data_IF_412012911831
#
_entry.id   IF_412012911831
#
_cell.length_a   1.000
_cell.length_b   1.000
_cell.length_c   1.000
_cell.angle_alpha   90.00
_cell.angle_beta   90.00
_cell.angle_gamma   90.00
#
_symmetry.space_group_name_H-M   'P 1'
#
loop_
_entity.id
_entity.type
_entity.pdbx_description
1 polymer ?
#
# COMPACT_ATOMS: atom_id res chain seq x y z
N UNK A 1 19.17 18.42 -1.69
CA UNK A 1 19.06 20.39 -1.35
C UNK A 1 18.10 20.86 -1.94
N UNK A 2 18.45 20.55 -3.55
CA UNK A 2 17.13 21.78 -4.24
C UNK A 2 15.70 21.42 -4.06
N UNK A 3 14.74 20.28 -3.86
CA UNK A 3 13.88 19.58 -4.25
C UNK A 3 13.48 19.79 -2.62
N UNK A 4 13.97 20.29 -1.40
CA UNK A 4 13.43 19.97 -0.49
C UNK A 4 12.94 21.31 0.35
N UNK A 5 13.95 22.44 -0.21
CA UNK A 5 13.29 23.89 -0.25
C UNK A 5 12.34 23.93 -1.32
N UNK A 6 11.94 23.46 -1.84
CA UNK A 6 10.14 23.90 -2.57
C UNK A 6 9.19 23.06 -2.08
N UNK A 7 9.49 22.07 -0.84
CA UNK A 7 8.51 21.89 -0.29
C UNK A 7 7.74 23.07 0.68
N UNK A 8 9.05 23.96 1.24
CA UNK A 8 8.12 24.73 2.28
C UNK A 8 7.73 26.28 1.34
N UNK A 9 7.81 25.74 -0.32
CA UNK A 9 7.52 27.09 -0.84
C UNK A 9 5.76 27.02 -1.82
N UNK A 10 5.46 25.97 -1.66
CA UNK A 10 4.17 25.72 -2.81
C UNK A 10 3.08 25.80 -2.14
N UNK A 11 2.75 27.38 -2.17
CA UNK A 11 1.51 27.60 -1.32
C UNK A 11 1.33 28.56 -2.18
N UNK A 12 0.79 28.39 -3.78
CA UNK A 12 0.45 29.90 -4.99
C UNK A 12 0.46 29.28 -6.07
N UNK A 13 0.98 28.74 -6.66
CA UNK A 13 2.04 28.89 -8.17
C UNK A 13 1.41 27.20 -8.76
N UNK A 14 0.45 27.17 -9.81
CA UNK A 14 0.46 25.81 -10.84
C UNK A 14 1.46 25.32 -11.39
N UNK A 15 1.90 26.17 -12.19
CA UNK A 15 3.13 25.95 -12.64
C UNK A 15 4.54 25.48 -12.18
N UNK A 16 5.17 25.79 -10.69
CA UNK A 16 5.69 25.22 -9.71
C UNK A 16 5.62 23.88 -9.10
N UNK A 17 4.48 23.84 -9.19
CA UNK A 17 3.76 22.44 -8.81
C UNK A 17 3.76 21.49 -9.62
N UNK A 18 4.01 21.51 -10.95
CA UNK A 18 3.79 20.74 -12.61
C UNK A 18 4.86 20.29 -12.50
N UNK A 19 6.00 21.34 -12.59
CA UNK A 19 7.54 21.25 -12.52
C UNK A 19 7.61 20.10 -11.64
N UNK A 20 7.81 20.34 -10.32
CA UNK A 20 7.95 19.56 -8.98
C UNK A 20 7.11 18.00 -9.13
N UNK A 21 6.11 17.94 -9.73
CA UNK A 21 5.39 16.63 -9.91
C UNK A 21 6.57 16.32 -11.05
N UNK A 22 6.47 16.41 -12.13
CA UNK A 22 6.82 15.94 -12.80
C UNK A 22 8.92 15.37 -12.44
N UNK A 23 9.31 15.97 -11.88
CA UNK A 23 11.01 15.76 -11.23
C UNK A 23 10.21 14.68 -10.61
N UNK A 24 9.64 14.43 -9.64
CA UNK A 24 8.98 13.25 -8.74
C UNK A 24 8.59 11.64 -9.01
N UNK A 25 7.97 12.41 -10.62
CA UNK A 25 7.44 11.08 -11.15
C UNK A 25 8.24 10.59 -12.18
N UNK A 26 9.61 11.70 -12.55
CA UNK A 26 10.68 11.36 -13.37
C UNK A 26 12.12 10.43 -12.28
N UNK A 27 12.11 10.66 -10.78
CA UNK A 27 12.99 10.12 -9.97
C UNK A 27 11.62 8.77 -9.66
N UNK A 28 11.12 8.93 -9.64
CA UNK A 28 10.15 7.24 -9.26
C UNK A 28 9.92 6.12 -10.12
N UNK A 29 10.55 7.07 -11.20
CA UNK A 29 11.00 5.78 -12.39
C UNK A 29 11.96 5.42 -12.81
N UNK A 30 13.15 5.88 -12.36
CA UNK A 30 14.24 5.89 -12.27
C UNK A 30 14.66 4.32 -11.12
N UNK A 31 13.85 4.45 -9.93
CA UNK A 31 14.08 3.84 -8.73
C UNK A 31 12.91 2.44 -9.01
N UNK A 32 11.64 2.33 -9.32
CA UNK A 32 10.33 1.99 -9.22
C UNK A 32 10.89 0.48 -9.95
N UNK A 33 11.51 0.24 -10.83
CA UNK A 33 12.28 -1.02 -11.57
C UNK A 33 12.92 -1.78 -10.62
N UNK A 34 14.07 -1.24 -9.65
CA UNK A 34 14.89 -2.02 -8.71
C UNK A 34 13.66 -2.02 -7.42
N UNK A 35 13.41 -1.22 -6.68
CA UNK A 35 12.46 -1.83 -5.69
C UNK A 35 11.35 -2.64 -6.05
N UNK A 36 10.65 -2.80 -7.20
CA UNK A 36 10.31 -4.22 -7.76
C UNK A 36 11.06 -5.27 -7.49
N UNK A 37 12.37 -5.06 -8.24
CA UNK A 37 12.66 -6.76 -7.85
C UNK A 37 13.05 -7.19 -6.65
N UNK A 38 13.40 -6.06 -5.78
CA UNK A 38 13.81 -5.93 -4.08
C UNK A 38 12.31 -6.78 -3.91
N UNK A 39 11.48 -6.24 -3.63
CA UNK A 39 10.14 -6.86 -3.33
C UNK A 39 9.47 -7.87 -3.40
N UNK A 40 10.29 -8.42 -4.79
CA UNK A 40 9.82 -9.97 -5.61
C UNK A 40 10.86 -10.83 -5.24
N UNK A 41 11.99 -10.06 -4.47
CA UNK A 41 12.66 -10.97 -4.11
C UNK A 41 12.59 -12.06 -2.88
N UNK A 42 13.11 -13.17 -2.09
CA UNK A 42 12.80 -14.20 -1.12
C UNK A 42 12.60 -13.42 0.23
N UNK A 43 14.04 -12.32 0.33
CA UNK A 43 14.11 -11.81 1.49
C UNK A 43 12.98 -10.84 1.90
N UNK A 44 12.86 -9.79 0.78
CA UNK A 44 11.43 -9.04 1.08
C UNK A 44 9.97 -9.12 0.53
N UNK A 45 9.87 -10.53 0.04
CA UNK A 45 8.85 -11.04 -0.02
C UNK A 45 7.98 -11.87 1.20
N UNK A 46 8.74 -12.37 1.88
CA UNK A 46 8.16 -13.33 2.45
C UNK A 46 8.19 -12.61 4.10
N UNK A 47 7.10 -12.77 5.25
CA UNK A 47 7.17 -12.32 6.32
C UNK A 47 6.47 -12.82 7.32
N UNK A 48 6.87 -13.02 8.50
CA UNK A 48 6.36 -13.83 10.00
C UNK A 48 5.28 -12.81 10.26
N UNK A 49 4.48 -12.57 10.49
CA UNK A 49 3.77 -11.53 11.26
C UNK A 49 2.49 -11.93 12.36
N UNK A 50 2.21 -11.19 13.24
CA UNK A 50 1.49 -11.75 14.57
C UNK A 50 -0.22 -10.47 13.40
N UNK A 51 -1.35 -11.61 13.10
CA UNK A 51 -2.56 -10.94 12.78
C UNK A 51 -3.66 -11.13 14.18
N UNK A 52 -3.20 -12.03 14.57
CA UNK A 52 -4.06 -12.05 15.95
C UNK A 52 -3.71 -11.45 17.24
N UNK A 53 -3.09 -10.39 16.83
CA UNK A 53 -2.86 -9.30 17.94
C UNK A 53 -4.03 -9.00 19.06
N UNK A 54 -4.12 -9.22 20.40
CA UNK A 54 -4.53 -8.48 20.56
C UNK A 54 -5.37 -7.03 20.74
N UNK A 55 -6.77 -6.83 20.82
CA UNK A 55 -7.33 -5.60 19.79
C UNK A 55 -8.41 -5.04 21.16
N UNK A 56 -7.77 -3.78 21.37
CA UNK A 56 -8.01 -3.05 22.71
C UNK A 56 -9.24 -2.30 22.42
N UNK A 57 -9.87 -2.00 21.22
CA UNK A 57 -10.95 -0.82 20.88
C UNK A 57 -11.98 -1.78 20.20
N UNK A 58 -13.17 -1.31 20.29
CA UNK A 58 -14.59 -2.12 19.96
C UNK A 58 -14.82 -1.52 18.24
N UNK A 59 -13.81 -1.50 17.30
CA UNK A 59 -14.65 -1.36 16.40
C UNK A 59 -15.26 -3.05 15.66
N UNK A 60 -16.17 -2.53 14.75
CA UNK A 60 -17.37 -3.27 14.27
C UNK A 60 -17.25 -4.60 13.70
N UNK A 61 -18.16 -5.51 13.36
CA UNK A 61 -18.20 -6.69 13.19
C UNK A 61 -17.11 -7.30 12.16
N UNK A 62 -16.21 -8.32 11.98
CA UNK A 62 -15.40 -8.91 11.30
C UNK A 62 -16.11 -9.11 9.67
N UNK A 63 -15.14 -8.78 8.82
CA UNK A 63 -15.62 -8.47 7.72
C UNK A 63 -15.85 -9.99 7.21
N UNK A 64 -17.14 -10.44 6.46
CA UNK A 64 -17.01 -11.68 5.50
C UNK A 64 -16.96 -11.81 4.54
N UNK A 65 -16.10 -10.95 3.60
CA UNK A 65 -16.38 -10.99 2.15
C UNK A 65 -15.11 -12.00 1.97
N UNK A 66 -14.71 -12.88 1.57
CA UNK A 66 -13.67 -13.34 0.89
C UNK A 66 -12.28 -12.58 0.31
N UNK A 67 -12.38 -11.55 -0.17
CA UNK A 67 -11.49 -10.55 -0.28
C UNK A 67 -10.89 -9.92 0.71
N UNK A 68 -11.64 -10.02 2.17
CA UNK A 68 -10.70 -9.64 3.17
C UNK A 68 -10.18 -10.83 3.74
N UNK A 69 -10.02 -11.95 3.07
CA UNK A 69 -9.12 -13.41 3.81
C UNK A 69 -7.85 -12.85 3.27
N UNK A 70 -6.98 -13.35 4.14
CA UNK A 70 -5.63 -13.97 3.85
C UNK A 70 -5.83 -15.58 3.28
N UNK A 71 -5.41 -16.26 2.53
CA UNK A 71 -5.76 -17.29 2.30
C UNK A 71 -4.90 -18.28 3.11
N UNK A 72 -5.71 -19.55 3.70
CA UNK A 72 -5.20 -20.53 4.44
C UNK A 72 -3.47 -21.10 3.84
N UNK A 73 -3.12 -21.05 2.53
CA UNK A 73 -1.95 -21.84 2.45
C UNK A 73 -0.67 -20.33 2.80
N UNK A 74 -1.18 -19.26 2.93
CA UNK A 74 -0.57 -18.35 3.32
C UNK A 74 -0.55 -18.50 5.31
N UNK A 75 -1.74 -19.12 5.74
CA UNK A 75 -1.46 -19.10 7.00
C UNK A 75 -1.00 -20.39 7.96
N UNK A 76 -0.73 -21.78 7.20
CA UNK A 76 0.23 -22.92 7.03
C UNK A 76 0.99 -22.10 8.40
N UNK A 77 0.80 -22.73 9.53
CA UNK A 77 1.22 -23.75 10.14
C UNK A 77 2.25 -24.67 9.69
N UNK A 78 3.39 -25.33 9.30
CA UNK A 78 4.14 -26.41 9.27
C UNK A 78 3.10 -27.79 8.61
N UNK A 79 3.74 -27.88 6.99
CA UNK A 79 4.58 -28.83 7.39
C UNK A 79 6.11 -28.40 6.98
N UNK A 80 6.69 -28.80 8.31
CA UNK A 80 8.16 -27.79 7.97
C UNK A 80 9.03 -28.25 6.46
N UNK A 81 9.35 -27.25 6.24
CA UNK A 81 10.29 -26.78 5.61
C UNK A 81 11.52 -26.12 6.11
N UNK A 82 12.00 -26.69 6.98
CA UNK A 82 13.19 -26.35 8.03
C UNK A 82 14.10 -25.25 6.75
N UNK A 83 13.99 -25.72 5.67
CA UNK A 83 14.66 -24.95 4.67
C UNK A 83 14.35 -23.25 4.22
N UNK A 84 13.49 -23.23 4.89
CA UNK A 84 13.08 -21.65 4.20
C UNK A 84 13.48 -20.18 5.27
N UNK A 85 14.84 -20.23 5.34
CA UNK A 85 15.61 -19.43 5.65
C UNK A 85 14.63 -17.82 6.37
N UNK A 86 13.93 -17.37 5.65
CA UNK A 86 13.03 -16.50 5.92
C UNK A 86 11.90 -16.51 7.06
N UNK A 87 11.51 -18.01 7.03
CA UNK A 87 10.06 -17.68 7.61
C UNK A 87 10.63 -19.01 9.00
N UNK A 88 11.68 -19.07 9.22
CA UNK A 88 12.52 -19.93 10.53
C UNK A 88 11.11 -19.60 11.28
N UNK A 89 10.94 -20.37 12.30
CA UNK A 89 10.08 -20.80 13.27
C UNK A 89 11.06 -20.25 14.91
N UNK A 90 11.11 -18.63 15.01
CA UNK A 90 12.11 -18.68 15.77
C UNK A 90 11.27 -18.40 17.29
N UNK A 91 10.44 -18.99 17.69
CA UNK A 91 9.59 -19.06 18.99
C UNK A 91 8.05 -17.49 18.45
N UNK A 92 8.48 -16.79 17.85
CA UNK A 92 7.93 -15.79 17.66
C UNK A 92 6.39 -16.10 17.16
N UNK A 93 5.00 -15.45 17.65
CA UNK A 93 3.76 -15.94 17.17
C UNK A 93 3.66 -14.70 16.11
N UNK A 94 3.09 -15.66 15.01
CA UNK A 94 2.60 -15.19 13.59
C UNK A 94 2.87 -16.12 12.34
N UNK A 95 2.10 -15.73 11.74
CA UNK A 95 2.19 -16.37 10.18
C UNK A 95 3.68 -16.35 9.21
N UNK A 96 3.35 -17.28 8.46
CA UNK A 96 4.67 -16.59 7.52
C UNK A 96 3.80 -16.90 6.19
N UNK A 97 3.76 -15.15 5.52
CA UNK A 97 2.90 -14.63 4.41
C UNK A 97 4.17 -14.32 3.31
N UNK A 98 4.03 -15.05 2.31
CA UNK A 98 4.33 -14.44 1.32
C UNK A 98 3.93 -13.80 0.62
N UNK A 99 4.49 -11.76 0.44
CA UNK A 99 3.50 -10.98 -0.10
C UNK A 99 3.11 -10.75 -1.43
N UNK A 100 4.15 -11.46 -2.77
CA UNK A 100 3.78 -11.63 -3.54
C UNK A 100 1.96 -12.19 -4.04
N UNK A 101 1.77 -12.93 -2.99
CA UNK A 101 0.44 -13.75 -2.83
C UNK A 101 -0.58 -12.76 -2.66
N UNK A 102 -0.47 -12.27 -1.83
CA UNK A 102 -1.32 -10.77 -0.82
C UNK A 102 -1.13 -9.88 -1.60
N UNK A 103 -1.91 -9.37 -2.61
CA UNK A 103 -2.09 -7.81 -3.09
C UNK A 103 -3.01 -6.94 -2.50
N UNK A 104 -2.55 -5.59 -2.56
CA UNK A 104 -3.91 -5.03 -1.58
C UNK A 104 -4.93 -4.88 -2.49
N UNK A 105 -6.29 -5.02 -2.80
CA UNK A 105 -7.03 -4.66 -3.10
C UNK A 105 -8.09 -3.91 -2.71
N UNK A 106 -9.33 -4.30 -3.76
CA UNK A 106 -10.64 -3.30 -2.79
C UNK A 106 -10.96 -4.70 -2.25
N UNK A 107 -11.56 -4.52 -0.86
CA UNK A 107 -12.00 -5.70 0.15
C UNK A 107 -13.65 -5.81 -0.13
N UNK A 108 -14.13 -4.29 0.11
CA UNK A 108 -15.42 -3.60 0.34
C UNK A 108 -15.64 -3.96 1.51
N UNK A 109 -14.60 -3.91 2.29
CA UNK A 109 -14.61 -2.90 4.15
C UNK A 109 -14.52 -1.36 4.12
N UNK A 110 -15.82 -1.39 4.41
CA UNK A 110 -16.42 0.26 3.82
C UNK A 110 -16.84 1.10 5.77
N UNK A 111 -17.71 0.38 6.22
CA UNK A 111 -18.49 1.35 7.47
C UNK A 111 -17.25 1.35 8.64
N UNK A 112 -16.55 0.01 9.31
CA UNK A 112 -15.79 0.51 10.29
C UNK A 112 -14.35 0.79 9.80
N UNK A 113 -14.52 1.07 8.68
CA UNK A 113 -12.96 1.59 7.89
C UNK A 113 -12.78 3.12 8.01
N UNK A 114 -14.10 3.75 8.50
CA UNK A 114 -14.07 4.91 8.61
C UNK A 114 -13.63 5.49 9.87
N UNK A 115 -14.01 4.96 10.70
CA UNK A 115 -13.86 4.92 12.26
C UNK A 115 -12.78 4.82 12.48
N UNK A 116 -11.86 3.58 12.23
CA UNK A 116 -10.76 3.51 12.14
C UNK A 116 -9.32 4.40 11.81
N UNK A 117 -9.78 5.35 10.32
CA UNK A 117 -9.04 6.02 10.08
C UNK A 117 -9.39 7.22 10.82
N UNK A 118 -10.34 7.62 11.17
CA UNK A 118 -10.67 8.39 12.36
C UNK A 118 -9.80 8.82 13.31
N UNK A 119 -10.06 7.11 13.90
CA UNK A 119 -8.63 6.83 15.51
C UNK A 119 -7.18 7.21 14.52
N UNK A 120 -6.55 7.14 13.96
CA UNK A 120 -5.36 6.84 13.57
C UNK A 120 -5.05 8.50 13.43
N UNK A 121 -6.38 9.71 12.47
CA UNK A 121 -5.74 10.78 12.43
C UNK A 121 -5.86 11.15 14.02
N UNK A 122 -6.63 10.69 14.72
CA UNK A 122 -6.79 11.59 16.26
C UNK A 122 -5.19 11.45 17.03
N UNK A 123 -4.18 9.82 16.69
CA UNK A 123 -3.50 9.95 17.28
C UNK A 123 -2.54 10.62 16.70
N UNK A 124 -2.07 10.37 15.54
CA UNK A 124 -0.95 11.39 14.91
C UNK A 124 -1.17 12.61 14.76
N UNK A 125 -2.34 13.36 15.08
CA UNK A 125 -2.54 15.22 15.21
C UNK A 125 -1.45 15.46 15.83
N UNK A 126 -0.75 15.21 16.64
CA UNK A 126 0.38 16.03 17.66
C UNK A 126 1.04 16.87 16.59
N UNK A 127 1.64 15.87 15.39
CA UNK A 127 2.79 16.59 14.53
C UNK A 127 2.23 15.89 13.04
N UNK A 128 2.36 17.21 12.54
CA UNK A 128 1.88 17.61 11.23
C UNK A 128 2.30 16.43 9.79
N UNK A 129 4.05 16.36 9.87
CA UNK A 129 4.54 15.78 9.08
C UNK A 129 4.45 14.01 9.32
N UNK A 130 4.06 13.59 10.71
CA UNK A 130 3.33 12.43 10.98
C UNK A 130 1.68 12.04 10.34
N UNK A 131 1.00 13.36 10.15
CA UNK A 131 -0.27 13.88 9.62
C UNK A 131 -0.42 13.51 7.97
N UNK A 132 0.74 14.27 7.56
CA UNK A 132 0.98 14.41 6.22
C UNK A 132 1.56 12.62 5.57
N UNK A 133 2.53 11.96 6.46
CA UNK A 133 2.43 10.39 5.77
C UNK A 133 1.61 9.68 5.80
N UNK A 134 0.87 10.03 7.36
CA UNK A 134 -0.39 9.04 7.12
C UNK A 134 -1.84 8.99 5.87
N UNK A 135 -1.55 10.84 5.64
CA UNK A 135 -2.54 10.98 4.48
C UNK A 135 -1.91 10.58 2.94
N UNK A 136 -0.64 10.68 2.82
CA UNK A 136 -0.06 10.06 1.69
C UNK A 136 -0.21 8.55 1.70
N UNK A 137 0.02 8.20 2.91
CA UNK A 137 -0.30 6.36 3.11
C UNK A 137 -1.75 6.04 2.74
N UNK A 138 -2.69 6.82 3.03
CA UNK A 138 -4.21 6.33 2.91
C UNK A 138 -4.41 6.67 1.27
N UNK A 139 -3.77 7.83 0.97
CA UNK A 139 -4.21 8.07 -0.36
C UNK A 139 -3.88 6.51 -1.51
N UNK A 140 -2.30 6.31 -0.91
CA UNK A 140 -1.95 5.08 -1.43
C UNK A 140 -2.61 4.29 -1.15
N UNK A 141 -3.37 3.87 -0.44
CA UNK A 141 -4.28 2.95 -0.18
C UNK A 141 -5.74 2.75 -1.43
N UNK A 142 -6.06 3.87 -1.41
CA UNK A 142 -7.25 4.65 -1.83
C UNK A 142 -6.37 3.89 -3.61
N UNK A 143 -5.69 4.74 -4.26
CA UNK A 143 -4.70 4.36 -5.66
C UNK A 143 -4.56 2.75 -5.75
N UNK A 144 -4.07 1.67 -4.94
CA UNK A 144 -4.49 0.58 -5.01
C UNK A 144 -5.60 -0.20 -5.18
N UNK A 145 -6.57 0.10 -4.46
CA UNK A 145 -7.63 -0.31 -4.68
C UNK A 145 -8.46 -0.11 -5.54
N UNK A 146 -8.15 1.10 -6.14
CA UNK A 146 -8.80 1.70 -7.88
C UNK A 146 -8.12 0.72 -8.54
N UNK A 147 -6.63 0.08 -8.63
CA UNK A 147 -6.04 -0.30 -9.55
C UNK A 147 -6.37 -2.03 -9.61
N UNK A 148 -6.47 -2.40 -8.08
CA UNK A 148 -7.46 -3.98 -7.82
C UNK A 148 -8.58 -3.74 -7.84
N UNK A 149 -9.31 -2.97 -8.36
CA UNK A 149 -10.53 -3.38 -8.04
C UNK A 149 -11.62 -4.05 -7.77
N UNK A 150 -11.37 -5.07 -9.12
CA UNK A 150 -12.33 -6.39 -9.27
C UNK A 150 -11.19 -7.56 -10.37
N UNK A 151 -11.87 -8.70 -10.15
CA UNK A 151 -10.91 -9.79 -11.30
C UNK A 151 -12.00 -9.86 -12.20
N UNK A 152 -11.30 -10.47 -12.88
CA UNK A 152 -12.51 -10.77 -14.11
C UNK A 152 -12.32 -12.42 -14.54
N UNK A 153 -13.48 -12.66 -15.24
CA UNK A 153 -12.93 -14.35 -15.40
C UNK A 153 -11.80 -14.97 -15.99
N UNK A 154 -10.97 -14.16 -16.25
CA UNK A 154 -9.21 -14.60 -16.76
C UNK A 154 -8.70 -14.17 -15.33
N UNK A 155 -8.63 -14.13 -14.49
CA UNK A 155 -7.97 -14.27 -13.00
C UNK A 155 -7.72 -12.45 -12.77
N UNK A 156 -7.74 -11.97 -13.78
CA UNK A 156 -7.01 -10.61 -13.99
C UNK A 156 -7.87 -9.27 -13.34
N UNK A 157 -6.81 -8.63 -12.74
CA UNK A 157 -7.75 -7.16 -11.79
C UNK A 157 -7.96 -6.37 -13.37
N UNK A 158 -9.55 -5.67 -13.09
CA UNK A 158 -10.05 -4.64 -13.40
C UNK A 158 -9.66 -3.34 -12.51
N UNK A 159 -9.64 -2.33 -13.05
CA UNK A 159 -9.34 -1.14 -12.75
C UNK A 159 -10.23 -0.37 -12.78
N UNK A 160 -10.75 0.86 -11.42
CA UNK A 160 -12.17 1.17 -11.54
C UNK A 160 -11.19 2.53 -11.55
N UNK A 161 -11.17 3.16 -12.70
CA UNK A 161 -10.26 4.70 -12.83
C UNK A 161 -11.52 5.66 -12.48
N UNK A 162 -12.96 5.59 -12.89
CA UNK A 162 -13.87 6.52 -12.37
C UNK A 162 -13.84 6.76 -11.37
N UNK A 163 -13.65 5.86 -9.82
CA UNK A 163 -13.32 5.80 -8.54
C UNK A 163 -12.15 6.10 -8.52
N UNK A 164 -10.97 6.77 -8.75
CA UNK A 164 -9.64 7.26 -8.68
C UNK A 164 -10.14 8.80 -9.23
N UNK A 165 -10.26 9.06 -9.85
CA UNK A 165 -11.15 10.47 -10.86
C UNK A 165 -11.97 10.97 -9.34
N UNK A 166 -12.98 10.73 -8.78
CA UNK A 166 -13.98 10.88 -7.71
C UNK A 166 -13.29 11.42 -6.88
N UNK A 167 -12.26 10.41 -6.50
CA UNK A 167 -11.38 10.30 -5.21
C UNK A 167 -10.35 11.54 -4.75
N UNK A 168 -9.76 11.60 -6.32
CA UNK A 168 -8.21 12.75 -6.62
C UNK A 168 -8.45 13.82 -5.89
N UNK A 169 -7.68 14.36 -4.73
CA UNK A 169 -7.52 15.44 -4.41
C UNK A 169 -6.10 15.62 -4.09
N UNK A 170 -5.96 17.12 -4.66
CA UNK A 170 -4.35 17.71 -4.90
C UNK A 170 -3.59 17.96 -3.60
N UNK A 171 -4.32 18.04 -2.55
CA UNK A 171 -3.48 17.71 -1.21
C UNK A 171 -3.33 16.35 -0.36
N UNK A 172 -3.91 15.37 -0.95
CA UNK A 172 -3.55 13.93 -0.84
C UNK A 172 -2.44 13.61 -1.93
N UNK A 173 -2.34 14.13 -2.87
CA UNK A 173 -1.06 14.21 -4.30
C UNK A 173 0.02 14.28 -3.62
N UNK A 174 -0.20 15.64 -2.88
CA UNK A 174 1.48 16.47 -2.16
C UNK A 174 1.23 15.44 -1.20
N UNK A 175 0.53 14.78 -0.21
CA UNK A 175 0.99 14.45 0.80
C UNK A 175 1.47 12.53 0.44
N UNK A 176 1.08 12.14 -0.50
CA UNK A 176 1.39 10.86 -1.40
C UNK A 176 3.24 11.13 -1.42
N UNK A 177 3.67 12.20 -2.32
CA UNK A 177 5.03 12.47 -2.70
C UNK A 177 5.51 13.15 -1.51
N UNK A 178 5.25 13.87 -0.67
CA UNK A 178 6.02 13.76 0.85
C UNK A 178 6.04 12.43 1.69
N UNK A 179 5.29 11.97 1.70
CA UNK A 179 5.33 10.30 2.23
C UNK A 179 6.24 9.31 1.47
N UNK A 180 6.23 9.70 0.17
CA UNK A 180 7.67 9.21 -0.50
C UNK A 180 8.45 9.37 -0.31
N UNK A 181 9.24 10.91 -0.73
CA UNK A 181 10.28 11.67 -0.52
C UNK A 181 10.72 11.23 0.91
N UNK A 182 10.21 11.20 1.89
CA UNK A 182 10.36 10.81 3.17
C UNK A 182 10.70 9.95 3.76
N UNK A 183 10.14 8.66 3.25
CA UNK A 183 10.41 7.32 3.54
C UNK A 183 11.81 7.14 2.58
N UNK A 184 11.82 7.70 1.55
CA UNK A 184 13.27 7.41 0.22
C UNK A 184 14.15 7.98 1.12
N UNK A 185 13.95 9.22 1.68
CA UNK A 185 15.35 10.05 2.51
C UNK A 185 15.73 8.83 3.74
N UNK A 186 15.50 7.94 4.13
CA UNK A 186 16.21 6.84 5.16
C UNK A 186 16.32 5.49 4.46
N UNK A 187 16.52 5.38 2.63
CA UNK A 187 16.98 4.11 2.03
C UNK A 187 18.41 4.59 1.93
N UNK A 188 19.37 4.10 2.84
CA UNK A 188 21.00 4.57 2.95
C UNK A 188 21.32 3.83 3.12
N UNK A 189 22.74 2.86 2.52
CA UNK A 189 22.70 1.88 2.63
C UNK A 189 23.74 1.62 4.04
N UNK A 190 24.49 2.85 4.39
CA UNK A 190 25.34 2.52 5.54
C UNK A 190 24.33 2.42 7.07
N UNK A 191 22.73 2.34 6.73
CA UNK A 191 21.70 2.02 7.93
C UNK A 191 22.09 0.69 7.77
N UNK A 192 22.28 0.08 7.07
CA UNK A 192 22.19 -1.15 7.02
C UNK A 192 23.26 -2.67 7.05
N UNK A 193 23.09 -3.81 7.30
CA UNK A 193 24.01 -4.69 7.34
C UNK A 193 24.25 -5.44 6.26
N UNK A 194 25.51 -4.77 5.85
CA UNK A 194 26.37 -5.08 4.35
C UNK A 194 26.08 -6.73 4.19
N UNK A 195 26.85 -7.44 5.67
CA UNK A 195 27.07 -8.38 5.21
C UNK A 195 25.68 -9.46 5.17
N UNK A 196 24.55 -9.33 6.25
CA UNK A 196 23.35 -9.86 5.75
C UNK A 196 22.61 -9.42 4.70
N UNK A 197 22.92 -8.36 4.39
CA UNK A 197 22.33 -8.17 2.73
C UNK A 197 22.80 -8.97 1.74
N UNK A 198 24.37 -9.10 1.81
CA UNK A 198 25.05 -10.12 0.92
C UNK A 198 24.84 -11.50 0.96
N UNK A 199 24.69 -11.49 1.92
CA UNK A 199 24.25 -13.62 2.22
C UNK A 199 22.79 -13.77 1.82
N UNK A 200 21.78 -12.53 1.93
CA UNK A 200 20.39 -12.63 1.84
C UNK A 200 20.00 -12.64 0.37
N UNK A 201 20.40 -11.80 -0.64
CA UNK A 201 19.91 -10.88 -1.57
C UNK A 201 20.92 -11.94 -2.88
N UNK A 202 20.27 -12.09 -3.84
CA UNK A 202 20.72 -12.75 -4.81
C UNK A 202 21.61 -11.04 -5.97
N UNK A 203 22.51 -11.24 -6.72
CA UNK A 203 23.76 -10.35 -7.26
C UNK A 203 22.92 -9.20 -8.21
N UNK A 204 21.57 -9.54 -8.63
CA UNK A 204 20.98 -8.73 -9.07
C UNK A 204 20.20 -7.88 -8.46
N UNK A 205 19.61 -8.31 -7.16
CA UNK A 205 19.12 -7.39 -6.28
C UNK A 205 20.01 -6.59 -5.69
N UNK A 206 21.08 -7.30 -5.14
CA UNK A 206 22.12 -6.15 -4.64
C UNK A 206 22.35 -4.81 -5.07
N UNK A 207 22.60 -5.58 -6.76
CA UNK A 207 22.76 -4.61 -7.58
C UNK A 207 21.80 -3.43 -7.55
N UNK A 208 20.19 -4.18 -7.33
CA UNK A 208 19.35 -3.02 -7.28
C UNK A 208 19.07 -2.10 -6.23
N UNK A 209 19.52 -3.23 -5.37
CA UNK A 209 19.62 -2.35 -3.70
C UNK A 209 20.43 -0.78 -3.52
N UNK A 210 21.72 -1.37 -4.02
CA UNK A 210 22.57 -0.11 -4.19
C UNK A 210 22.74 1.39 -5.24
N UNK A 211 22.08 0.39 -5.93
CA UNK A 211 21.32 1.18 -6.97
C UNK A 211 20.35 2.22 -6.82
N UNK A 212 19.40 2.08 -5.69
CA UNK A 212 18.48 2.91 -5.29
C UNK A 212 18.94 3.52 -4.30
N UNK A 213 19.47 3.36 -3.16
CA UNK A 213 20.56 4.15 -1.86
C UNK A 213 21.37 4.69 -2.71
N UNK A 214 21.51 4.80 -3.70
CA UNK A 214 22.95 5.94 -4.27
C UNK A 214 22.06 6.74 -5.13
N UNK A 215 21.01 6.72 -5.70
CA UNK A 215 19.62 7.60 -5.76
C UNK A 215 18.91 8.68 -5.00
N UNK A 216 18.83 7.65 -3.81
CA UNK A 216 18.38 8.45 -2.60
C UNK A 216 18.81 9.41 -1.85
N UNK A 217 20.15 9.06 -1.55
CA UNK A 217 20.98 9.79 -0.86
C UNK A 217 20.80 11.00 -1.46
N UNK A 218 20.88 11.52 -2.81
CA UNK A 218 20.47 13.05 -3.21
C UNK A 218 19.82 14.02 -2.52
N UNK A 219 18.99 13.34 -1.85
CA UNK A 219 17.76 13.79 -0.98
C UNK A 219 17.94 13.71 0.78
N UNK A 220 18.71 14.32 1.09
CA UNK A 220 19.44 14.39 2.81
C UNK A 220 17.43 14.96 3.33
N UNK A 221 17.16 14.78 4.31
CA UNK A 221 16.30 14.87 5.19
C UNK A 221 16.92 15.37 6.54
N UNK A 222 17.09 16.14 6.45
CA UNK A 222 17.80 16.94 8.26
C UNK A 222 16.88 17.79 8.93
N UNK A 223 17.02 16.91 10.37
CA UNK A 223 15.62 17.06 11.24
C UNK A 223 14.65 16.27 10.74
N UNK A 224 14.02 15.75 12.15
CA UNK A 224 13.05 15.26 12.71
C UNK A 224 13.15 14.72 13.90
N UNK A 225 13.23 15.23 15.19
CA UNK A 225 12.41 14.79 16.31
C UNK A 225 11.65 14.16 16.17
N UNK A 226 10.91 13.09 15.71
CA UNK A 226 9.96 12.40 15.06
C UNK A 226 9.88 11.49 16.46
N UNK A 227 8.53 11.72 17.45
CA UNK A 227 8.21 10.91 18.54
C UNK A 227 7.79 9.36 17.79
N UNK A 228 7.86 8.47 18.05
CA UNK A 228 7.51 7.33 17.56
C UNK A 228 6.23 6.93 18.22
N UNK A 229 5.64 7.23 19.51
CA UNK A 229 4.54 6.90 20.63
C UNK A 229 3.38 6.76 19.78
N UNK A 230 3.78 7.92 19.37
CA UNK A 230 2.10 7.84 18.04
C UNK A 230 1.87 6.71 17.15
N UNK A 231 3.26 5.95 16.59
CA UNK A 231 3.12 5.31 15.52
C UNK A 231 2.82 3.87 16.16
N UNK A 232 3.77 3.57 17.59
CA UNK A 232 3.19 2.35 18.04
C UNK A 232 2.22 2.28 18.33
N UNK A 233 0.98 3.30 18.89
CA UNK A 233 0.05 3.42 19.38
C UNK A 233 -0.92 3.20 17.73
N UNK A 234 -0.92 3.29 17.32
CA UNK A 234 -1.27 3.35 15.42
C UNK A 234 -1.42 1.93 15.40
N UNK A 235 0.06 1.65 15.29
CA UNK A 235 0.31 -0.21 14.85
C UNK A 235 -0.35 -1.05 16.07
N UNK A 236 -0.67 -0.72 17.55
CA UNK A 236 -1.94 -1.56 18.53
C UNK A 236 -3.13 -1.42 17.68
N UNK A 237 -3.39 -0.44 17.60
CA UNK A 237 -4.89 -0.33 16.90
C UNK A 237 -5.31 -1.09 15.54
N UNK A 238 -4.28 -1.89 14.98
CA UNK A 238 -4.33 -2.13 13.52
C UNK A 238 -4.56 -3.51 13.65
N UNK A 239 -4.32 -3.73 14.87
CA UNK A 239 -5.09 -5.34 15.39
C UNK A 239 -6.38 -5.88 15.33
N UNK A 240 -7.12 -4.50 15.31
CA UNK A 240 -8.54 -4.37 15.16
C UNK A 240 -9.12 -4.41 14.44
N UNK A 241 -8.65 -4.29 12.93
CA UNK A 241 -9.16 -4.36 11.56
C UNK A 241 -9.33 -6.02 11.92
N UNK A 242 -11.42 -5.49 11.47
CA UNK A 242 -12.07 -6.88 11.01
C UNK A 242 -12.10 -7.20 9.38
N UNK A 243 -11.01 -6.78 8.61
CA UNK A 243 -10.28 -7.44 7.27
C UNK A 243 -8.75 -7.78 7.75
N UNK A 244 -8.50 -9.22 7.32
CA UNK A 244 -6.97 -9.50 7.34
C UNK A 244 -5.95 -9.31 6.74
N UNK A 245 -6.66 -8.95 5.16
CA UNK A 245 -5.81 -8.33 4.00
C UNK A 245 -5.85 -6.64 4.64
N UNK A 246 -6.75 -6.64 5.02
CA UNK A 246 -6.38 -4.54 5.25
C UNK A 246 -5.39 -4.65 6.71
N UNK A 247 -5.60 -5.90 7.48
CA UNK A 247 -4.55 -5.38 8.56
C UNK A 247 -2.97 -6.04 8.32
N UNK A 248 -3.05 -6.90 7.19
CA UNK A 248 -1.24 -7.26 6.84
C UNK A 248 -1.05 -5.98 6.41
N UNK A 249 -1.41 -5.56 5.50
CA UNK A 249 -1.01 -4.30 4.52
C UNK A 249 -1.06 -2.71 5.27
N UNK A 250 -1.56 -3.26 6.39
CA UNK A 250 -1.67 -1.36 7.59
C UNK A 250 -0.09 -1.83 8.57
N UNK A 251 0.03 -3.16 8.71
CA UNK A 251 0.99 -3.23 9.56
C UNK A 251 2.45 -3.26 8.73
N UNK A 252 2.36 -3.59 7.50
CA UNK A 252 3.41 -3.26 6.90
C UNK A 252 3.98 -2.08 6.87
N UNK A 253 2.81 -1.11 6.41
CA UNK A 253 2.78 0.14 5.63
C UNK A 253 3.13 1.06 7.14
N UNK A 254 2.82 0.92 8.21
CA UNK A 254 3.04 1.74 9.52
C UNK A 254 4.06 1.13 10.10
N UNK A 255 4.61 -0.32 9.94
CA UNK A 255 5.45 -0.84 10.25
C UNK A 255 6.72 0.33 9.93
N UNK A 256 6.94 0.21 8.56
CA UNK A 256 7.74 1.11 7.43
C UNK A 256 7.88 2.36 7.82
N UNK A 257 6.91 3.15 8.22
CA UNK A 257 6.97 3.86 9.17
C UNK A 257 7.79 4.10 9.72
N UNK A 258 7.48 2.93 11.11
CA UNK A 258 8.13 2.81 12.30
C UNK A 258 9.32 3.38 12.27
N UNK A 259 10.43 2.26 11.11
CA UNK A 259 11.70 1.79 10.61
C UNK A 259 11.59 3.07 10.10
N UNK A 260 11.43 4.04 9.32
CA UNK A 260 11.84 5.11 9.12
C UNK A 260 12.47 5.64 10.19
N UNK A 261 11.39 6.40 11.23
CA UNK A 261 11.27 7.11 12.28
C UNK A 261 12.51 6.72 12.97
N UNK A 262 12.55 5.32 13.28
CA UNK A 262 14.09 4.33 13.80
C UNK A 262 15.24 4.87 13.15
N UNK A 263 15.37 4.80 11.91
CA UNK A 263 16.46 5.70 11.32
C UNK A 263 16.54 7.06 11.68
N UNK A 264 15.87 7.54 11.26
CA UNK A 264 15.91 8.82 11.81
C UNK A 264 17.04 9.20 13.11
N UNK A 265 16.84 8.65 13.83
CA UNK A 265 16.27 8.37 15.55
C UNK A 265 17.89 7.94 16.15
N UNK A 266 18.27 7.22 14.48
CA UNK A 266 19.98 6.41 14.72
C UNK A 266 19.60 5.27 15.52
N UNK A 267 18.45 4.39 15.72
CA UNK A 267 17.89 3.27 16.66
C UNK A 267 17.59 2.60 15.56
N UNK A 268 18.63 1.13 16.06
CA UNK A 268 18.26 -0.49 15.65
C UNK A 268 17.71 -0.87 15.07
N UNK A 269 17.33 -1.41 13.94
CA UNK A 269 16.31 -1.67 13.38
C UNK A 269 16.74 -3.60 13.29
N UNK A 270 15.65 -4.36 12.80
CA UNK A 270 15.44 -6.10 12.92
C UNK A 270 15.19 -5.58 11.45
N UNK A 271 15.55 -7.08 10.87
CA UNK A 271 15.24 -7.77 9.88
C UNK A 271 14.04 -7.01 9.20
N UNK A 272 13.08 -7.55 9.98
CA UNK A 272 11.68 -7.26 9.59
C UNK A 272 11.27 -6.14 9.30
N UNK A 273 12.07 -4.92 9.94
CA UNK A 273 11.95 -3.52 9.81
C UNK A 273 12.40 -3.42 8.71
N UNK A 274 13.19 -3.79 8.26
CA UNK A 274 13.92 -3.93 6.66
C UNK A 274 12.74 -4.22 5.74
N UNK A 275 12.05 -5.15 5.80
CA UNK A 275 11.35 -5.96 5.06
C UNK A 275 10.10 -5.12 5.03
N UNK A 276 9.87 -4.06 6.17
CA UNK A 276 8.55 -3.18 6.29
C UNK A 276 9.05 -1.95 5.86
N UNK A 277 9.44 -1.65 5.50
CA UNK A 277 10.50 0.13 5.04
C UNK A 277 10.46 -0.22 3.34
N UNK A 278 11.23 -1.72 2.71
CA UNK A 278 11.62 -1.34 1.81
C UNK A 278 10.01 -2.09 0.85
N UNK A 279 9.11 -2.54 1.08
CA UNK A 279 7.29 -2.72 0.89
C UNK A 279 6.81 -1.46 1.01
N UNK A 280 7.21 -0.33 2.21
CA UNK A 280 6.22 0.86 1.86
C UNK A 280 7.38 1.65 0.99
N UNK A 281 8.17 1.70 0.51
CA UNK A 281 8.57 2.68 -0.12
C UNK A 281 8.05 2.02 -1.96
N UNK A 282 8.26 0.87 -1.79
CA UNK A 282 7.85 0.01 -3.21
C UNK A 282 6.26 0.40 -3.55
N UNK A 283 5.53 0.41 -2.11
CA UNK A 283 4.03 0.86 -2.52
C UNK A 283 3.96 2.37 -2.52
N UNK A 284 4.31 3.18 -1.90
CA UNK A 284 4.26 4.97 -2.21
C UNK A 284 4.46 5.15 -3.86
N UNK A 285 5.80 4.13 -4.28
CA UNK A 285 6.50 4.28 -5.70
C UNK A 285 5.64 3.83 -6.41
N UNK A 286 5.02 2.61 -6.07
CA UNK A 286 4.08 2.00 -7.34
C UNK A 286 2.69 3.18 -7.46
N UNK A 287 2.31 3.62 -6.04
CA UNK A 287 0.97 4.81 -6.24
C UNK A 287 0.99 5.71 -6.88
N UNK A 288 2.27 6.61 -6.99
CA UNK A 288 3.01 7.71 -7.72
C UNK A 288 2.65 6.88 -9.45
N UNK A 289 3.63 5.92 -9.66
CA UNK A 289 3.47 5.44 -10.67
C UNK A 289 1.58 4.76 -11.46
N UNK A 290 1.24 4.59 -11.03
CA UNK A 290 -0.50 4.11 -10.68
C UNK A 290 -1.36 5.20 -11.19
N UNK A 291 -0.64 6.50 -10.19
CA UNK A 291 -1.71 7.71 -10.35
C UNK A 291 -1.43 8.60 -11.48
N UNK A 292 -0.15 8.67 -12.29
CA UNK A 292 0.17 8.91 -13.52
C UNK A 292 -0.23 8.37 -14.47
N UNK A 293 -0.52 6.58 -14.22
CA UNK A 293 -1.23 6.17 -15.22
C UNK A 293 -2.24 6.87 -15.65
N UNK A 294 -3.74 6.38 -14.45
CA UNK A 294 -5.04 6.79 -14.48
C UNK A 294 -5.20 8.26 -14.87
N UNK A 295 -4.10 9.39 -14.36
CA UNK A 295 -4.49 10.64 -14.94
C UNK A 295 -4.59 10.80 -16.26
N UNK A 296 -3.78 10.04 -17.70
CA UNK A 296 -3.66 10.11 -18.48
C UNK A 296 -4.87 9.72 -19.36
N UNK A 297 -6.12 8.50 -18.25
CA UNK A 297 -6.97 8.24 -19.15
C UNK A 297 -8.05 9.45 -18.91
N UNK A 298 -8.37 9.70 -20.56
CA UNK A 298 -9.76 10.39 -20.69
C UNK A 298 -11.21 10.46 -20.81
N UNK A 299 -11.30 9.19 -20.96
CA UNK A 299 -12.78 8.77 -20.88
C UNK A 299 -13.07 7.74 -19.37
N UNK A 300 -12.83 8.36 -18.02
CA UNK A 300 -12.48 6.84 -17.06
C UNK A 300 -14.28 6.19 -16.79
N UNK A 301 -15.02 6.92 -17.26
CA UNK A 301 -16.54 6.43 -17.31
C UNK A 301 -16.69 5.23 -18.44
N UNK A 302 -15.84 4.92 -18.97
CA UNK A 302 -15.89 3.85 -20.28
C UNK A 302 -15.32 2.25 -19.14
N UNK A 303 -14.54 2.66 -18.64
CA UNK A 303 -14.19 1.98 -17.76
C UNK A 303 -15.00 1.10 -16.72
N UNK A 304 -15.78 1.74 -16.88
CA UNK A 304 -16.97 1.34 -15.74
C UNK A 304 -17.56 0.49 -16.29
N UNK A 305 -18.53 0.77 -17.66
CA UNK A 305 -19.05 -0.47 -18.54
C UNK A 305 -18.36 -1.76 -18.44
N UNK A 306 -16.93 -1.70 -18.69
CA UNK A 306 -16.50 -2.93 -18.79
C UNK A 306 -16.53 -3.59 -17.32
N UNK A 307 -16.34 -2.74 -16.05
CA UNK A 307 -16.35 -3.32 -14.78
C UNK A 307 -17.94 -4.38 -14.71
N UNK A 308 -18.75 -3.80 -15.14
CA UNK A 308 -20.24 -4.28 -14.82
C UNK A 308 -20.57 -4.77 -16.35
N UNK A 309 -20.05 -5.14 -17.31
CA UNK A 309 -20.98 -5.28 -18.49
C UNK A 309 -21.23 -6.92 -18.23
N UNK A 310 -21.11 -8.03 -17.71
CA UNK A 310 -22.19 -9.14 -16.97
C UNK A 310 -23.28 -8.64 -16.47
N UNK A 311 -23.24 -7.23 -15.13
CA UNK A 311 -24.43 -7.39 -14.63
C UNK A 311 -25.37 -6.41 -15.48
N UNK A 312 -24.68 -5.51 -16.45
CA UNK A 312 -25.65 -5.04 -17.61
C UNK A 312 -26.24 -5.88 -18.22
N UNK A 313 -25.49 -6.88 -19.17
CA UNK A 313 -26.23 -7.82 -19.74
C UNK A 313 -27.20 -8.96 -19.21
N UNK A 314 -26.73 -9.18 -17.76
CA UNK A 314 -27.78 -9.70 -17.11
C UNK A 314 -29.27 -9.63 -16.80
N UNK A 315 -28.91 -8.43 -16.50
CA UNK A 315 -30.26 -7.45 -16.10
C UNK A 315 -30.43 -7.21 -17.81
N UNK A 316 -30.46 -6.51 -18.33
CA UNK A 316 -30.37 -6.76 -19.95
C UNK A 316 -31.73 -7.96 -20.29
N UNK A 317 -30.86 -9.00 -20.19
CA UNK A 317 -31.64 -10.19 -20.54
C UNK A 317 -32.83 -10.74 -19.78
N UNK A 318 -32.96 -10.51 -18.14
CA UNK A 318 -33.71 -10.65 -17.45
C UNK A 318 -34.87 -9.86 -17.65
N UNK A 319 -34.64 -8.59 -17.87
CA UNK A 319 -35.70 -7.36 -18.29
C UNK A 319 -36.54 -7.89 -20.22
N UNK A 320 -35.93 -8.39 -20.77
CA UNK A 320 -36.14 -8.82 -22.33
C UNK A 320 -37.19 -9.95 -22.15
N UNK A 321 -36.82 -11.36 -21.12
CA UNK A 321 -37.38 -12.00 -21.07
C UNK A 321 -38.42 -11.62 -19.86
N UNK A 322 -38.42 -11.06 -19.42
CA UNK A 322 -40.10 -10.60 -18.28
C UNK A 322 -40.56 -9.83 -19.67
N UNK A 323 -40.34 -8.90 -20.31
CA UNK A 323 -41.03 -8.80 -21.28
C UNK A 323 -42.18 -9.29 -22.48
N UNK A 324 -41.11 -10.39 -22.34
CA UNK A 324 -41.82 -11.76 -23.83
C UNK A 324 -42.27 -12.82 -23.03
N UNK A 325 -42.51 -13.17 -22.23
CA UNK A 325 -43.21 -14.23 -20.96
C UNK A 325 -44.63 -13.01 -20.61
N UNK A 326 -44.73 -11.44 -20.29
CA UNK A 326 -45.59 -10.91 -20.10
C UNK A 326 -46.43 -10.92 -21.11
N UNK A 327 -46.11 -10.47 -22.50
CA UNK A 327 -47.01 -10.57 -23.39
C UNK A 327 -47.24 -11.77 -23.94
N UNK A 328 -46.63 -13.01 -23.90
CA UNK A 328 -47.54 -14.21 -24.00
C UNK A 328 -48.86 -14.71 -22.86
N UNK A 329 -48.69 -13.92 -21.66
CA UNK A 329 -49.66 -14.24 -20.60
C UNK A 329 -51.04 -12.80 -21.03
N UNK A 330 -50.75 -12.44 -21.96
CA UNK A 330 -51.96 -11.55 -22.44
C UNK A 330 -52.74 -12.20 -23.28
N UNK A 331 -52.31 -13.54 -24.21
CA UNK A 331 -52.77 -13.84 -25.12
C UNK A 331 -53.58 -15.46 -24.64
N UNK A 332 -53.40 -15.50 -23.16
CA UNK A 332 -54.03 -16.35 -22.58
C UNK A 332 -55.21 -16.43 -21.69
N UNK A 333 -55.56 -14.98 -21.37
CA UNK A 333 -56.90 -14.45 -21.62
C UNK A 333 -57.77 -13.88 -22.42
#
# INVERSE_FOLDING_TARGET
MKIFFLFIVVFTNTKVYSSIKQKIISFNSEIHGDLKILCESDFFSKIRINLNGKCNYNFGKKCGLFSCNVPEQSKINQKINNNDLYCKNDGTEGVCIDLIKIKEIFTGYKKESGEVWKKIYELACKNKDIMKIISGIHYSVCIHMCKFYRINRKGEYIANTWMFHKKKNLNYEINLYFAFLFISSFFKANNFNVEILKSSLKNNELKSFFRVSKLVDLHVWTNTNINLSSISEILNLLNCLGCERCKLWSKIQFGGVETAIKLSNEIEISENDLIYFVNLLYKLSSSIKISHEFEKIKFPFMCYFNIYTIEIFTIIISLSLFYLLRDKNKCTE
#
